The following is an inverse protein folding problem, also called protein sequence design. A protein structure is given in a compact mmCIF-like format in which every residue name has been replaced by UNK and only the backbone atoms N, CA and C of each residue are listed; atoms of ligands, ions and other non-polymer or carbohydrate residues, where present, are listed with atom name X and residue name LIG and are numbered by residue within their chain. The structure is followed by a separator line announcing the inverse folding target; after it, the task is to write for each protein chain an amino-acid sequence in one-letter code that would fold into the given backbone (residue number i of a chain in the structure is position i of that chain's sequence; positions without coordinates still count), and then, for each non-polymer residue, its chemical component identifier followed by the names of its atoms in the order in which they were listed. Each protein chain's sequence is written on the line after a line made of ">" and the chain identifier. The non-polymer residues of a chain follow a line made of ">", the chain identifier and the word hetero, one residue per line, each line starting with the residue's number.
data_IF_992437809918
#
_entry.id   IF_992437809918
#
_cell.length_a   1.000
_cell.length_b   1.000
_cell.length_c   1.000
_cell.angle_alpha   90.00
_cell.angle_beta   90.00
_cell.angle_gamma   90.00
#
_symmetry.space_group_name_H-M   'P 1'
#
loop_
_entity.id
_entity.type
_entity.pdbx_description
1 polymer ?
#
# COMPACT_ATOMS: atom_id res chain seq x y z
N UNK A 1 -4.47 16.65 -10.51
CA UNK A 1 -4.17 15.05 -9.80
C UNK A 1 -4.06 15.34 -8.50
N UNK A 2 -4.67 14.30 -7.65
CA UNK A 2 -4.29 13.77 -6.35
C UNK A 2 -3.16 12.83 -6.20
N UNK A 3 -1.69 13.00 -5.55
CA UNK A 3 -1.06 12.26 -5.13
C UNK A 3 -1.10 11.06 -4.82
N UNK A 4 -1.54 10.06 -5.08
CA UNK A 4 -2.32 9.09 -4.50
C UNK A 4 -1.39 7.24 -4.19
N UNK A 5 -1.16 6.99 -2.90
CA UNK A 5 -0.41 5.35 -3.50
C UNK A 5 -1.27 4.33 -4.15
N UNK A 6 -0.42 3.55 -4.59
CA UNK A 6 -1.30 2.35 -5.27
C UNK A 6 -0.60 1.43 -5.27
N UNK A 7 -0.83 0.23 -5.33
CA UNK A 7 -0.29 -1.28 -5.01
C UNK A 7 -0.73 -2.00 -6.16
N UNK A 8 0.30 -3.19 -7.05
CA UNK A 8 -0.61 -3.87 -7.74
C UNK A 8 0.40 -5.15 -7.18
N UNK A 9 -1.04 -6.10 -7.04
CA UNK A 9 -0.30 -7.55 -7.11
C UNK A 9 0.06 -8.48 -8.44
N UNK A 10 1.64 -8.67 -8.37
CA UNK A 10 1.59 -9.35 -10.06
C UNK A 10 2.42 -10.28 -10.07
N UNK A 11 2.37 -11.50 -10.88
CA UNK A 11 3.59 -12.60 -10.74
C UNK A 11 4.70 -12.60 -11.21
N UNK A 12 6.00 -13.35 -10.20
CA UNK A 12 6.99 -12.78 -10.42
C UNK A 12 7.54 -12.70 -12.28
N UNK A 13 7.09 -13.78 -13.14
CA UNK A 13 7.01 -13.78 -14.23
C UNK A 13 6.93 -12.35 -15.08
N UNK A 14 5.39 -11.79 -14.31
CA UNK A 14 5.11 -10.71 -15.43
C UNK A 14 6.33 -9.41 -14.89
N UNK A 15 6.97 -9.31 -13.42
CA UNK A 15 7.85 -8.83 -13.31
C UNK A 15 9.16 -9.10 -13.76
N UNK A 16 9.45 -10.20 -14.49
CA UNK A 16 11.12 -10.67 -14.84
C UNK A 16 9.98 -10.10 -16.57
N UNK A 17 8.88 -10.01 -16.93
CA UNK A 17 9.46 -9.95 -18.18
C UNK A 17 9.19 -8.31 -18.31
N UNK A 18 8.56 -7.41 -17.39
CA UNK A 18 8.62 -6.16 -17.82
C UNK A 18 10.36 -5.47 -17.54
N UNK A 19 10.85 -6.12 -16.70
CA UNK A 19 12.24 -5.95 -16.82
C UNK A 19 12.87 -6.58 -18.10
N UNK A 20 13.09 -7.13 -18.60
CA UNK A 20 13.34 -7.85 -20.05
C UNK A 20 12.93 -6.85 -21.06
N UNK A 21 11.66 -6.16 -21.02
CA UNK A 21 10.98 -5.47 -21.77
C UNK A 21 11.72 -4.17 -21.80
N UNK A 22 11.84 -3.34 -20.47
CA UNK A 22 12.52 -2.35 -20.79
C UNK A 22 14.48 -2.52 -20.52
N UNK A 23 14.73 -3.88 -20.87
CA UNK A 23 16.16 -3.85 -21.19
C UNK A 23 16.73 -3.87 -23.27
N UNK A 24 15.29 -4.24 -23.81
CA UNK A 24 15.61 -4.65 -24.72
C UNK A 24 14.62 -3.37 -25.96
N UNK A 25 14.01 -2.40 -25.18
CA UNK A 25 13.01 -1.54 -26.06
C UNK A 25 13.99 -0.34 -26.24
N UNK A 26 13.72 0.29 -27.42
CA UNK A 26 14.86 1.53 -27.51
C UNK A 26 14.29 2.63 -26.71
N UNK A 27 13.24 2.60 -26.00
CA UNK A 27 13.04 3.89 -25.38
C UNK A 27 13.15 3.54 -23.79
N UNK A 28 13.45 2.01 -23.45
CA UNK A 28 13.22 1.81 -22.28
C UNK A 28 11.90 0.91 -21.91
N UNK A 29 11.20 1.26 -22.59
CA UNK A 29 9.23 0.92 -21.85
C UNK A 29 9.40 -0.82 -21.36
N UNK A 30 9.21 -0.65 -20.13
CA UNK A 30 8.63 -1.57 -19.29
C UNK A 30 7.15 -2.67 -19.91
N UNK A 31 6.76 -2.18 -20.35
CA UNK A 31 5.23 -2.60 -20.62
C UNK A 31 4.47 -2.62 -19.46
N UNK A 32 4.67 -1.46 -18.47
CA UNK A 32 4.11 -2.34 -16.98
C UNK A 32 2.71 -1.32 -17.01
N UNK A 33 1.62 -2.31 -17.51
CA UNK A 33 0.17 -2.47 -17.50
C UNK A 33 -0.63 -3.41 -16.69
N UNK A 34 -0.42 -3.72 -15.25
CA UNK A 34 -1.06 -4.48 -14.09
C UNK A 34 -2.87 -4.44 -14.74
N UNK A 35 -3.31 -5.60 -14.47
CA UNK A 35 -4.74 -5.95 -14.40
C UNK A 35 -5.31 -4.95 -13.51
N UNK A 36 -6.88 -3.87 -14.16
CA UNK A 36 -7.58 -3.61 -13.19
C UNK A 36 -7.93 -3.69 -11.54
N UNK A 37 -7.84 -4.82 -12.03
CA UNK A 37 -8.32 -6.40 -10.43
C UNK A 37 -7.94 -6.72 -9.64
N UNK A 38 -6.13 -5.99 -9.74
CA UNK A 38 -4.68 -6.66 -9.61
C UNK A 38 -4.44 -5.06 -9.42
N UNK A 39 -5.33 -4.21 -8.86
CA UNK A 39 -4.46 -2.57 -8.72
C UNK A 39 -5.56 -2.42 -7.44
N UNK A 40 -4.97 -1.86 -6.28
CA UNK A 40 -5.15 -1.03 -5.30
C UNK A 40 -4.97 0.21 -4.57
N UNK A 41 -6.03 1.53 -4.86
CA UNK A 41 -5.39 3.11 -4.61
C UNK A 41 -6.23 2.76 -2.95
N UNK A 42 -4.66 3.24 -2.43
CA UNK A 42 -4.51 3.40 -0.94
C UNK A 42 -4.97 4.88 -0.61
N UNK A 43 -5.31 6.31 -1.83
CA UNK A 43 -5.64 7.75 -1.58
C UNK A 43 -4.01 7.85 -1.14
N UNK A 44 -4.70 8.81 0.02
CA UNK A 44 -3.40 8.59 1.24
C UNK A 44 -4.05 8.39 2.91
N UNK A 45 -4.41 7.27 2.26
CA UNK A 45 -4.63 6.37 4.14
C UNK A 45 -3.22 5.94 4.60
N UNK A 46 -1.97 5.72 4.16
CA UNK A 46 -1.49 5.03 4.79
C UNK A 46 -0.43 5.84 6.28
N UNK A 47 -0.38 7.03 5.89
CA UNK A 47 0.13 7.56 7.22
C UNK A 47 -0.89 7.73 8.18
N UNK A 48 -1.82 7.63 7.66
CA UNK A 48 -3.22 8.01 8.97
C UNK A 48 -3.42 6.42 9.46
N UNK A 49 -3.51 5.11 9.10
CA UNK A 49 -3.29 3.96 9.22
C UNK A 49 -2.22 3.45 10.36
N UNK A 50 -1.26 3.78 10.04
CA UNK A 50 0.35 3.92 11.20
C UNK A 50 0.11 4.70 12.18
N UNK A 51 -0.49 5.69 12.11
CA UNK A 51 -0.85 6.95 13.36
C UNK A 51 -1.81 6.65 14.24
N UNK A 52 -3.01 5.78 13.39
CA UNK A 52 -4.25 5.17 14.64
C UNK A 52 -3.50 3.79 14.80
N UNK A 53 -2.99 3.21 14.46
CA UNK A 53 -2.57 2.13 14.94
C UNK A 53 -1.04 2.79 16.43
N UNK A 54 -0.32 3.53 16.18
CA UNK A 54 0.33 3.81 17.12
C UNK A 54 -0.33 4.30 18.21
N UNK A 55 -1.18 5.24 17.76
CA UNK A 55 -2.30 5.74 18.79
C UNK A 55 -3.13 4.55 19.69
N UNK A 56 -3.14 3.16 18.89
CA UNK A 56 -3.70 2.30 19.80
C UNK A 56 -3.03 1.47 20.61
N UNK A 57 -1.47 1.79 20.66
CA UNK A 57 -0.74 0.79 21.35
C UNK A 57 -0.67 -0.67 20.86
N UNK A 58 -0.90 -0.59 19.47
CA UNK A 58 -0.38 -1.89 18.63
C UNK A 58 1.10 -2.21 19.30
N UNK A 59 1.32 -3.76 18.83
CA UNK A 59 2.39 -3.98 19.31
C UNK A 59 3.64 -4.03 18.14
N UNK A 60 4.49 -3.84 18.04
CA UNK A 60 5.72 -3.82 17.44
C UNK A 60 5.62 -4.92 16.25
N UNK A 61 5.53 -5.93 16.19
CA UNK A 61 4.80 -7.05 14.74
C UNK A 61 4.07 -6.64 13.99
N UNK A 62 2.45 -5.62 14.80
CA UNK A 62 1.58 -5.78 13.75
C UNK A 62 2.29 -4.44 13.30
N UNK A 63 2.90 -2.85 14.15
CA UNK A 63 2.78 -1.77 13.52
C UNK A 63 3.63 -2.37 12.41
N UNK A 64 5.19 -3.02 12.78
CA UNK A 64 6.09 -3.40 11.57
C UNK A 64 5.59 -4.00 9.96
N UNK A 65 4.45 -4.70 10.52
CA UNK A 65 3.76 -5.52 9.34
C UNK A 65 2.84 -4.73 8.63
N UNK A 66 2.49 -3.59 8.79
CA UNK A 66 1.65 -2.47 8.69
C UNK A 66 2.13 -1.03 7.74
N UNK A 67 3.52 -0.81 8.67
CA UNK A 67 4.59 -0.51 8.07
C UNK A 67 5.29 -1.24 6.44
N UNK A 68 5.37 -2.46 6.76
CA UNK A 68 5.54 -3.24 5.21
C UNK A 68 4.75 -2.85 4.35
N UNK A 69 3.70 -2.79 4.95
CA UNK A 69 1.93 -2.90 4.02
C UNK A 69 2.09 -1.90 3.07
N UNK A 70 2.83 -0.44 3.18
CA UNK A 70 2.42 0.91 2.99
C UNK A 70 3.55 1.29 2.74
N UNK A 71 4.87 0.23 2.87
CA UNK A 71 5.93 1.38 2.47
C UNK A 71 6.61 0.27 1.19
N UNK A 72 6.91 -1.12 1.70
CA UNK A 72 7.53 -2.13 0.89
C UNK A 72 8.77 -2.55 1.43
N UNK A 73 9.77 -2.80 0.58
CA UNK A 73 11.21 -3.03 1.01
C UNK A 73 11.91 -2.92 -0.49
N UNK A 74 13.20 -2.70 -0.58
CA UNK A 74 13.87 -2.05 -1.33
C UNK A 74 14.95 -3.59 -2.22
N UNK A 75 14.82 -4.38 -1.55
CA UNK A 75 15.25 -5.65 -1.80
C UNK A 75 15.00 -5.92 -3.48
N UNK A 76 14.01 -5.69 -3.98
CA UNK A 76 13.57 -5.94 -5.27
C UNK A 76 13.77 -4.69 -6.14
N UNK A 77 14.87 -4.95 -7.28
CA UNK A 77 15.01 -4.04 -7.83
C UNK A 77 14.13 -3.48 -8.86
N UNK A 78 13.50 -2.52 -8.52
CA UNK A 78 12.25 -1.99 -9.60
C UNK A 78 12.81 -1.01 -10.72
N UNK A 79 14.15 -0.43 -10.51
CA UNK A 79 14.59 0.76 -11.36
C UNK A 79 14.26 0.78 -12.97
N UNK A 80 14.03 -0.32 -13.58
CA UNK A 80 13.51 -0.36 -14.96
C UNK A 80 12.12 0.23 -14.82
N UNK A 81 11.21 0.50 -13.78
CA UNK A 81 9.75 0.76 -14.08
C UNK A 81 10.19 2.50 -14.02
N UNK A 82 11.44 3.01 -13.78
CA UNK A 82 10.87 4.48 -13.48
C UNK A 82 11.95 4.88 -14.93
N UNK A 83 12.16 4.19 -15.95
CA UNK A 83 13.05 4.51 -17.31
C UNK A 83 12.24 5.18 -18.60
N UNK A 84 10.97 5.10 -18.67
CA UNK A 84 10.54 5.73 -19.87
C UNK A 84 9.09 5.95 -19.63
N UNK A 85 9.08 7.64 -20.20
CA UNK A 85 8.15 8.40 -19.50
C UNK A 85 7.26 8.19 -18.06
N UNK A 86 8.12 7.31 -17.23
CA UNK A 86 7.58 7.27 -15.70
C UNK A 86 5.87 6.20 -15.90
N UNK A 87 6.32 5.17 -16.45
CA UNK A 87 5.03 3.78 -16.67
C UNK A 87 5.15 3.70 -15.34
N UNK A 88 5.42 4.56 -14.26
CA UNK A 88 4.95 4.23 -12.40
C UNK A 88 4.99 5.74 -12.05
N UNK A 89 3.48 6.02 -11.56
CA UNK A 89 4.02 8.25 -11.51
C UNK A 89 5.17 8.36 -10.74
N UNK A 90 5.48 9.82 -10.72
CA UNK A 90 6.79 10.16 -10.74
C UNK A 90 7.35 10.85 -8.96
N UNK A 91 5.81 10.36 -8.55
CA UNK A 91 5.98 11.03 -6.76
C UNK A 91 6.44 10.39 -6.09
N UNK A 92 6.50 10.86 -4.79
CA UNK A 92 6.83 10.04 -3.72
C UNK A 92 8.05 9.59 -3.83
N UNK A 93 8.59 8.44 -3.13
CA UNK A 93 9.73 7.55 -3.03
C UNK A 93 9.56 6.29 -4.23
N UNK A 94 11.36 6.37 -4.61
CA UNK A 94 10.54 5.09 -5.47
C UNK A 94 9.97 4.21 -5.36
N UNK A 95 9.69 3.60 -6.37
CA UNK A 95 8.62 2.18 -6.11
C UNK A 95 9.40 1.06 -5.40
N UNK A 96 9.05 0.68 -4.41
CA UNK A 96 9.04 -0.77 -3.66
C UNK A 96 8.45 -2.00 -4.00
N UNK A 97 8.84 -3.37 -3.37
CA UNK A 97 8.09 -3.97 -3.65
C UNK A 97 8.24 -5.28 -2.26
N UNK A 98 7.27 -6.20 -2.25
CA UNK A 98 7.24 -7.40 -1.42
C UNK A 98 7.27 -8.83 -2.12
N UNK A 99 7.92 -9.68 -1.93
CA UNK A 99 8.38 -11.05 -2.22
C UNK A 99 6.50 -11.60 -1.90
N UNK A 100 6.52 -12.73 -2.43
CA UNK A 100 5.55 -13.38 -1.72
C UNK A 100 5.37 -13.77 -0.63
N UNK A 101 6.72 -14.64 -0.24
CA UNK A 101 6.68 -14.56 1.07
C UNK A 101 6.54 -13.40 1.87
N UNK A 102 6.96 -12.34 1.75
CA UNK A 102 6.76 -10.94 2.71
C UNK A 102 5.27 -10.97 2.64
N UNK A 103 4.95 -11.15 1.70
CA UNK A 103 3.49 -10.88 1.12
C UNK A 103 2.31 -11.59 2.25
N UNK A 104 2.42 -12.79 2.40
CA UNK A 104 1.91 -14.03 3.33
C UNK A 104 2.43 -14.04 4.77
N UNK A 105 3.18 -13.49 4.77
CA UNK A 105 3.89 -12.43 6.16
C UNK A 105 2.96 -11.91 6.65
N UNK A 106 3.10 -10.88 6.17
CA UNK A 106 2.31 -9.43 6.22
C UNK A 106 0.58 -9.67 6.21
N UNK A 107 -0.03 -10.77 5.25
CA UNK A 107 -1.35 -10.70 5.24
C UNK A 107 -1.87 -11.18 6.64
N UNK A 108 -1.18 -12.33 6.82
CA UNK A 108 -1.27 -13.38 8.34
C UNK A 108 -1.78 -11.81 9.22
N UNK A 109 -0.44 -10.98 9.46
CA UNK A 109 -0.30 -10.07 10.71
C UNK A 109 -1.35 -9.15 10.81
N UNK A 110 -1.40 -8.36 9.52
CA UNK A 110 -3.03 -7.98 8.93
C UNK A 110 -4.37 -7.71 9.22
N UNK A 111 -4.23 -10.07 9.29
CA UNK A 111 -5.58 -10.20 9.58
C UNK A 111 -6.01 -10.54 10.77
N UNK A 112 -4.78 -10.58 11.71
CA UNK A 112 -5.05 -10.39 13.23
C UNK A 112 -5.34 -9.47 13.70
N UNK A 113 -5.25 -8.01 12.98
CA UNK A 113 -5.76 -6.95 13.76
C UNK A 113 -7.16 -6.89 13.67
N UNK A 114 -7.66 -6.32 14.98
CA UNK A 114 -9.00 -5.47 15.48
C UNK A 114 -9.15 -4.48 14.82
N UNK A 115 -9.18 -3.87 13.79
CA UNK A 115 -9.05 -2.53 13.53
C UNK A 115 -10.78 -1.77 13.85
N UNK A 116 -11.62 -2.50 13.75
CA UNK A 116 -12.83 -1.43 14.26
C UNK A 116 -12.65 -1.08 15.88
N UNK A 117 -11.52 -2.25 16.68
CA UNK A 117 -11.25 -1.93 18.53
C UNK A 117 -10.18 -0.61 18.05
N UNK A 118 -9.55 -0.81 16.76
CA UNK A 118 -8.49 0.03 16.97
C UNK A 118 -9.06 1.59 16.90
N UNK A 119 -9.89 2.03 15.74
CA UNK A 119 -10.87 3.05 15.60
C UNK A 119 -11.50 3.60 17.65
N UNK A 120 -12.15 2.15 17.54
CA UNK A 120 -12.85 2.66 18.88
C UNK A 120 -12.10 3.51 20.11
N UNK A 121 -10.92 3.39 20.04
CA UNK A 121 -10.14 4.17 21.00
C UNK A 121 -9.29 5.68 21.09
N UNK A 122 -9.95 6.33 19.18
CA UNK A 122 -10.20 7.53 19.25
C UNK A 122 -11.09 8.26 19.79
N UNK A 123 -10.87 9.82 19.76
CA UNK A 123 -11.90 10.49 20.28
C UNK A 123 -13.61 9.92 19.70
N UNK A 124 -14.20 10.35 20.30
CA UNK A 124 -16.09 10.37 19.55
C UNK A 124 -16.14 10.97 18.84
N UNK A 125 -15.83 12.24 18.99
CA UNK A 125 -16.28 13.38 18.07
C UNK A 125 -14.75 13.62 16.86
N UNK A 126 -15.78 13.50 15.92
CA UNK A 126 -14.58 13.40 14.45
C UNK A 126 -13.97 14.86 14.00
N UNK A 127 -14.00 15.35 14.97
CA UNK A 127 -13.28 16.88 15.00
C UNK A 127 -11.85 16.88 15.66
N UNK A 128 -11.86 15.89 16.79
CA UNK A 128 -11.00 15.59 17.96
C UNK A 128 -10.13 14.35 16.87
N UNK A 129 -10.83 13.33 16.79
CA UNK A 129 -10.23 11.99 16.14
C UNK A 129 -9.56 12.89 15.67
N UNK A 130 -9.81 13.07 14.56
CA UNK A 130 -8.90 14.26 13.05
C UNK A 130 -7.89 14.66 13.80
N UNK A 131 -8.02 15.81 14.56
CA UNK A 131 -7.01 16.63 15.26
C UNK A 131 -5.73 15.84 16.16
N UNK A 132 -5.88 14.34 17.05
CA UNK A 132 -5.21 13.62 17.05
C UNK A 132 -4.17 12.21 15.73
N UNK A 133 -5.00 12.50 14.43
CA UNK A 133 -4.71 11.58 13.67
C UNK A 133 -3.85 12.20 12.96
N UNK A 134 -3.95 13.63 12.42
CA UNK A 134 -3.21 14.82 11.67
C UNK A 134 -3.31 14.22 10.35
N UNK A 135 -2.04 14.81 9.57
CA UNK A 135 -2.17 13.85 7.95
C UNK A 135 -3.43 14.32 6.92
N UNK A 136 -4.09 15.69 7.38
CA UNK A 136 -5.35 16.08 6.95
C UNK A 136 -6.59 15.63 6.95
N UNK A 137 -6.73 14.67 8.17
CA UNK A 137 -8.12 13.79 8.72
C UNK A 137 -8.72 14.77 8.88
N UNK A 138 -8.99 15.87 8.65
CA UNK A 138 -9.95 16.95 9.06
C UNK A 138 -10.04 17.25 7.63
N UNK A 139 -10.20 17.44 6.63
CA UNK A 139 -10.41 17.14 5.72
C UNK A 139 -10.95 15.67 4.63
N UNK A 140 -11.35 14.69 5.44
CA UNK A 140 -12.08 13.91 4.85
C UNK A 140 -13.27 13.99 4.93
N UNK A 141 -14.13 14.06 3.88
CA UNK A 141 -15.80 13.76 3.57
C UNK A 141 -16.17 12.84 4.12
N UNK A 142 -16.74 13.16 4.69
CA UNK A 142 -17.56 11.67 5.81
C UNK A 142 -16.93 10.60 6.75
N UNK A 143 -15.82 12.10 7.07
CA UNK A 143 -15.23 11.56 8.57
C UNK A 143 -13.86 10.69 8.40
N UNK A 144 -13.21 10.82 9.29
CA UNK A 144 -11.58 9.60 9.57
C UNK A 144 -11.97 8.29 9.79
N UNK A 145 -12.87 7.69 10.64
CA UNK A 145 -13.26 6.51 10.83
C UNK A 145 -13.65 5.59 9.50
N UNK A 146 -14.86 6.31 8.91
CA UNK A 146 -14.99 5.61 8.07
C UNK A 146 -13.90 5.60 7.05
N UNK A 147 -13.47 6.45 6.68
CA UNK A 147 -12.23 6.54 5.41
C UNK A 147 -11.24 5.47 5.61
N UNK A 148 -10.40 5.60 6.96
CA UNK A 148 -9.79 4.53 7.40
C UNK A 148 -10.24 2.80 7.90
N UNK A 149 -11.21 2.58 7.79
CA UNK A 149 -11.96 1.53 8.06
C UNK A 149 -11.94 0.79 6.67
N UNK A 150 -12.16 1.83 5.56
CA UNK A 150 -12.75 1.21 4.03
C UNK A 150 -11.13 0.84 3.88
N UNK A 151 -10.20 1.91 3.94
CA UNK A 151 -8.64 1.35 3.46
C UNK A 151 -8.06 0.45 3.98
N UNK A 152 -8.51 0.48 4.84
CA UNK A 152 -8.02 -0.79 6.12
C UNK A 152 -8.44 -2.24 5.82
N UNK A 153 -9.54 -2.69 5.64
CA UNK A 153 -10.23 -3.66 4.83
C UNK A 153 -9.89 -3.49 3.43
N UNK A 154 -10.14 -2.72 2.61
CA UNK A 154 -9.01 -2.86 1.32
C UNK A 154 -7.69 -3.78 1.08
N UNK A 155 -6.67 -3.06 2.06
CA UNK A 155 -5.76 -3.50 2.28
C UNK A 155 -5.56 -4.72 2.50
N UNK A 156 -6.19 -4.95 3.67
CA UNK A 156 -6.18 -6.76 4.38
C UNK A 156 -6.42 -7.50 2.98
N UNK A 157 -7.91 -6.96 2.63
CA UNK A 157 -8.58 -7.83 1.55
C UNK A 157 -7.60 -8.42 0.64
N UNK A 158 -6.52 -7.33 -0.34
CA UNK A 158 -5.73 -7.57 -0.61
C UNK A 158 -5.07 -7.83 -1.06
N UNK A 159 -4.07 -7.97 0.21
CA UNK A 159 -2.37 -8.80 1.28
C UNK A 159 -3.06 -10.21 0.93
N UNK A 160 -4.48 -11.08 1.51
CA UNK A 160 -4.88 -11.85 1.51
C UNK A 160 -4.88 -12.88 0.06
N UNK A 161 -5.79 -12.15 -0.83
CA UNK A 161 -5.75 -12.53 -2.56
C UNK A 161 -4.41 -12.57 -3.02
N UNK A 162 -3.40 -11.66 -2.99
CA UNK A 162 -2.22 -11.89 -3.10
C UNK A 162 -1.45 -13.33 -2.61
N UNK A 163 -1.77 -13.48 -1.11
CA UNK A 163 -1.18 -14.59 -0.61
C UNK A 163 -1.66 -15.67 -0.82
N UNK A 164 -2.68 -16.02 -0.88
CA UNK A 164 -3.39 -17.28 -1.61
C UNK A 164 -3.23 -17.26 -3.40
N UNK A 165 -2.85 -16.22 -3.70
CA UNK A 165 -2.12 -16.71 -5.03
C UNK A 165 -0.76 -16.58 -5.33
N UNK A 166 0.03 -16.36 -4.04
CA UNK A 166 1.71 -16.66 -4.40
C UNK A 166 2.03 -15.31 -5.27
N UNK A 167 1.68 -14.39 -4.95
CA UNK A 167 1.87 -13.10 -5.76
C UNK A 167 3.10 -12.18 -4.81
N UNK A 168 3.70 -11.60 -5.63
CA UNK A 168 4.00 -10.34 -5.33
C UNK A 168 3.47 -8.83 -5.24
N UNK A 169 4.05 -8.06 -4.35
CA UNK A 169 3.05 -6.60 -4.43
C UNK A 169 4.54 -5.57 -4.72
N UNK A 170 3.75 -4.89 -5.68
CA UNK A 170 4.34 -3.64 -5.74
C UNK A 170 3.90 -2.23 -5.79
N UNK A 171 4.70 -0.96 -5.38
CA UNK A 171 4.16 -0.08 -4.32
C UNK A 171 4.49 1.05 -5.57
N UNK A 172 3.33 2.38 -5.17
CA UNK A 172 4.42 3.44 -5.85
C UNK A 172 3.06 4.67 -5.38
N UNK A 173 3.70 5.69 -5.63
CA UNK A 173 2.68 7.17 -6.13
C UNK A 173 2.32 7.36 -6.92
N UNK A 174 1.31 7.65 -7.53
CA UNK A 174 1.16 8.24 -8.68
C UNK A 174 0.31 9.58 -8.23
#
# INVERSE_FOLDING_TARGET
>A
MAVTQQLARVPAEYLAACRQSAGTSTDGDPHWDPPPADVLDLDWAPAMLERVCELAGLDGAHLDALRQATEGDAAIDLGFLNTHPHAIGPFGPPPTALSAAQVARVSELLGQIDFPAVLAGLPAEDTEAASVIGHAADKIGGGPRKYLLRHFNALREFYLAASRRHLLLVLWWD
#
